data_IF_606164504342
#
_entry.id   IF_606164504342
#
_cell.length_a   1.000
_cell.length_b   1.000
_cell.length_c   1.000
_cell.angle_alpha   90.00
_cell.angle_beta   90.00
_cell.angle_gamma   90.00
#
_symmetry.space_group_name_H-M   'P 1'
#
loop_
_entity.id
_entity.type
_entity.pdbx_description
1 polymer ?
#
# COMPACT_ATOMS: atom_id res chain seq x y z
N UNK A 1 15.24 -32.51 -21.69
CA UNK A 1 14.99 -33.03 -20.45
C UNK A 1 15.00 -32.09 -19.53
N UNK A 2 15.40 -30.47 -19.80
CA UNK A 2 15.32 -29.74 -19.20
C UNK A 2 14.60 -28.39 -19.53
N UNK A 3 13.79 -28.85 -20.54
CA UNK A 3 13.04 -27.86 -21.20
C UNK A 3 11.14 -28.20 -20.71
N UNK A 4 11.40 -29.55 -20.17
CA UNK A 4 9.98 -29.65 -19.05
C UNK A 4 10.42 -29.55 -18.38
N UNK A 5 11.67 -29.51 -17.22
CA UNK A 5 11.41 -28.91 -16.15
C UNK A 5 11.56 -27.56 -15.74
N UNK A 6 11.88 -26.82 -16.57
CA UNK A 6 11.48 -25.24 -16.86
C UNK A 6 10.48 -24.64 -16.79
N UNK A 7 9.66 -25.26 -17.89
CA UNK A 7 8.56 -25.05 -18.13
C UNK A 7 7.23 -24.95 -16.79
N UNK A 8 7.48 -25.96 -16.20
CA UNK A 8 7.22 -26.45 -14.83
C UNK A 8 7.51 -25.31 -13.65
N UNK A 9 8.33 -24.73 -13.75
CA UNK A 9 8.76 -23.98 -12.68
C UNK A 9 8.91 -22.92 -12.90
N UNK A 10 8.63 -22.49 -14.21
CA UNK A 10 7.79 -20.72 -14.35
C UNK A 10 6.40 -20.78 -14.45
N UNK A 11 5.36 -22.03 -14.64
CA UNK A 11 3.61 -22.23 -14.61
C UNK A 11 3.85 -22.24 -13.06
N UNK A 12 4.83 -22.62 -11.97
CA UNK A 12 4.37 -22.84 -10.51
C UNK A 12 4.97 -21.11 -9.76
N UNK A 13 6.08 -20.40 -10.57
CA UNK A 13 6.34 -19.09 -10.39
C UNK A 13 5.31 -18.61 -10.62
N UNK A 14 4.80 -18.29 -11.77
CA UNK A 14 2.98 -17.39 -12.02
C UNK A 14 2.04 -17.27 -11.01
N UNK A 15 1.35 -19.15 -10.78
CA UNK A 15 0.72 -19.28 -9.87
C UNK A 15 0.84 -18.88 -8.90
N UNK A 16 1.99 -18.94 -7.90
CA UNK A 16 2.40 -18.17 -6.63
C UNK A 16 2.01 -16.65 -6.89
N UNK A 17 2.82 -16.00 -7.84
CA UNK A 17 2.82 -14.55 -8.08
C UNK A 17 1.29 -14.16 -8.01
N UNK A 18 0.16 -14.54 -9.37
CA UNK A 18 -1.33 -13.98 -9.63
C UNK A 18 -2.13 -14.94 -7.83
N UNK A 19 -1.81 -15.53 -7.11
CA UNK A 19 -2.14 -15.89 -6.11
C UNK A 19 -1.72 -14.83 -4.76
N UNK A 20 -0.42 -14.16 -5.39
CA UNK A 20 0.11 -13.25 -4.45
C UNK A 20 -0.77 -11.60 -4.50
N UNK A 21 -0.80 -11.34 -5.52
CA UNK A 21 -1.84 -10.46 -6.45
C UNK A 21 -2.93 -10.58 -6.12
N UNK A 22 -3.55 -11.78 -5.92
CA UNK A 22 -5.10 -11.65 -5.70
C UNK A 22 -5.49 -11.65 -4.08
N UNK A 23 -4.42 -12.01 -3.43
CA UNK A 23 -4.63 -11.98 -1.58
C UNK A 23 -4.24 -10.52 -1.27
N UNK A 24 -3.49 -9.90 -1.93
CA UNK A 24 -2.74 -8.50 -1.62
C UNK A 24 -4.17 -7.53 -2.14
N UNK A 25 -4.44 -7.56 -3.26
CA UNK A 25 -5.97 -6.79 -4.08
C UNK A 25 -7.10 -6.72 -2.90
N UNK A 26 -7.26 -7.58 -2.29
CA UNK A 26 -8.49 -7.96 -1.33
C UNK A 26 -7.99 -7.02 -0.12
N UNK A 27 -6.89 -7.37 0.56
CA UNK A 27 -6.25 -6.70 1.79
C UNK A 27 -6.26 -5.12 1.40
N UNK A 28 -5.80 -4.84 0.34
CA UNK A 28 -5.51 -3.51 0.12
C UNK A 28 -7.11 -2.22 -0.89
N UNK A 29 -7.95 -3.79 -1.24
CA UNK A 29 -9.41 -2.81 -0.99
C UNK A 29 -10.03 -2.53 0.16
N UNK A 30 -9.88 -3.16 1.70
CA UNK A 30 -10.46 -2.70 2.46
C UNK A 30 -9.42 -1.23 3.15
N UNK A 31 -8.06 -1.64 2.69
CA UNK A 31 -7.71 -0.29 2.78
C UNK A 31 -7.87 1.19 1.99
N UNK A 32 -7.95 1.22 0.72
CA UNK A 32 -8.21 2.22 -0.13
C UNK A 32 -9.61 2.30 -0.10
N UNK A 33 -10.64 1.56 0.25
CA UNK A 33 -11.92 1.70 0.79
C UNK A 33 -12.00 2.67 1.95
N UNK A 34 -11.66 2.41 2.74
CA UNK A 34 -11.06 3.38 4.27
C UNK A 34 -10.87 4.80 3.42
N UNK A 35 -9.83 4.89 2.48
CA UNK A 35 -9.15 6.12 2.60
C UNK A 35 -10.21 7.23 1.43
N UNK A 36 -11.14 6.43 0.48
CA UNK A 36 -11.88 7.69 -0.38
C UNK A 36 -12.73 7.63 0.53
N UNK A 37 -13.62 6.88 1.87
CA UNK A 37 -14.20 7.32 2.92
C UNK A 37 -14.12 7.95 3.49
N UNK A 38 -12.80 8.44 4.03
CA UNK A 38 -12.36 9.22 4.78
C UNK A 38 -12.34 10.82 3.90
N UNK A 39 -12.02 10.74 2.52
CA UNK A 39 -11.78 11.71 2.05
C UNK A 39 -13.78 11.81 1.94
N UNK A 40 -14.65 11.27 1.47
CA UNK A 40 -15.95 11.74 0.34
C UNK A 40 -16.75 11.51 1.81
N UNK A 41 -17.31 11.09 2.51
CA UNK A 41 -18.19 10.26 3.48
C UNK A 41 -18.10 10.49 5.07
N UNK A 42 -16.95 10.51 5.21
CA UNK A 42 -16.48 10.17 6.75
C UNK A 42 -16.95 11.67 7.38
N UNK A 43 -16.08 12.94 6.55
CA UNK A 43 -16.13 14.09 7.16
C UNK A 43 -17.78 14.67 7.65
N UNK A 44 -18.59 14.32 6.72
CA UNK A 44 -20.09 14.49 7.01
C UNK A 44 -20.71 13.37 8.00
N UNK A 45 -20.47 12.17 7.90
CA UNK A 45 -21.01 11.28 8.68
C UNK A 45 -20.53 10.51 10.04
N UNK A 46 -19.28 11.55 10.47
CA UNK A 46 -18.79 11.07 11.74
C UNK A 46 -17.97 12.46 12.54
N UNK A 47 -18.09 13.50 11.73
CA UNK A 47 -17.46 15.20 11.84
C UNK A 47 -18.22 16.26 11.62
N UNK A 48 -19.25 15.67 11.20
CA UNK A 48 -20.31 16.82 10.99
C UNK A 48 -20.95 18.42 11.53
N UNK A 49 -20.51 17.91 12.94
CA UNK A 49 -20.79 19.29 14.05
C UNK A 49 -19.53 20.16 13.69
N UNK A 50 -18.16 19.50 12.95
CA UNK A 50 -17.33 20.54 13.15
C UNK A 50 -16.97 21.36 11.59
N UNK A 51 -16.31 22.31 11.51
CA UNK A 51 -16.38 22.76 10.51
C UNK A 51 -15.92 22.12 9.04
N UNK A 52 -16.57 22.46 7.49
CA UNK A 52 -16.10 21.55 6.65
C UNK A 52 -14.17 21.17 6.80
N UNK A 53 -13.82 22.13 6.90
CA UNK A 53 -12.01 21.92 7.13
C UNK A 53 -11.80 21.36 8.34
N UNK A 54 -12.02 21.57 8.96
CA UNK A 54 -12.03 20.79 10.30
C UNK A 54 -12.43 19.58 10.27
N UNK A 55 -13.34 18.75 9.80
CA UNK A 55 -14.28 18.17 10.10
C UNK A 55 -13.63 17.33 8.52
N UNK A 56 -12.49 17.30 7.72
CA UNK A 56 -12.03 16.84 6.61
C UNK A 56 -10.62 16.44 6.97
N UNK A 57 -9.84 17.12 7.88
CA UNK A 57 -8.63 17.22 8.18
C UNK A 57 -8.39 15.91 9.27
N UNK A 58 -9.57 15.85 10.33
CA UNK A 58 -10.11 15.06 11.66
C UNK A 58 -10.29 13.96 10.86
N UNK A 59 -11.05 13.76 9.96
CA UNK A 59 -11.72 12.16 9.03
C UNK A 59 -10.10 11.94 8.43
N UNK A 60 -9.01 12.75 7.84
CA UNK A 60 -8.28 12.41 6.90
C UNK A 60 -6.79 11.76 8.10
N UNK A 61 -6.69 12.44 8.88
CA UNK A 61 -5.97 12.05 10.20
C UNK A 61 -6.30 10.58 11.25
N UNK A 62 -8.39 10.22 10.98
CA UNK A 62 -8.04 8.75 11.42
C UNK A 62 -7.67 7.44 10.67
N UNK A 63 -7.43 8.19 9.05
CA UNK A 63 -6.57 7.11 8.21
C UNK A 63 -5.24 6.97 8.44
N UNK A 64 -4.33 7.96 9.30
CA UNK A 64 -3.15 8.14 9.99
C UNK A 64 -3.26 6.62 10.96
N UNK A 65 -4.04 6.70 11.76
CA UNK A 65 -4.04 4.87 12.83
C UNK A 65 -4.46 4.45 12.62
N UNK A 66 -4.25 3.98 10.93
CA UNK A 66 -3.93 2.30 10.49
C UNK A 66 -2.69 2.31 10.10
N UNK A 67 -1.76 3.48 10.08
CA UNK A 67 -0.50 3.21 9.48
C UNK A 67 0.47 2.98 10.61
N UNK A 68 -0.07 4.04 11.45
CA UNK A 68 0.75 3.95 13.11
C UNK A 68 0.69 2.43 13.73
N UNK A 69 -0.79 1.70 13.08
CA UNK A 69 -0.61 0.53 13.52
C UNK A 69 -0.01 -0.73 13.18
N UNK A 70 0.53 -0.52 11.56
CA UNK A 70 1.11 -1.42 11.16
C UNK A 70 2.92 -2.27 11.73
N UNK A 71 3.34 -1.11 12.23
CA UNK A 71 4.83 -1.70 12.99
C UNK A 71 4.51 -2.44 14.22
N UNK A 72 3.40 -2.05 14.98
CA UNK A 72 2.57 -2.63 16.44
C UNK A 72 2.08 -4.50 15.86
N UNK A 73 1.36 -4.07 15.07
CA UNK A 73 0.81 -5.02 14.10
C UNK A 73 1.84 -6.52 13.66
N UNK A 74 2.73 -5.58 12.99
CA UNK A 74 4.29 -6.39 12.70
C UNK A 74 5.04 -7.05 13.72
N UNK A 75 5.06 -6.90 14.57
CA UNK A 75 5.78 -7.51 16.03
C UNK A 75 4.90 -8.54 16.72
N UNK A 76 3.54 -7.91 17.10
CA UNK A 76 2.48 -8.71 17.53
C UNK A 76 2.09 -9.80 16.79
N UNK A 77 1.75 -9.99 15.31
CA UNK A 77 1.62 -11.15 14.63
C UNK A 77 2.67 -11.77 14.38
N UNK A 78 4.20 -11.15 13.86
CA UNK A 78 5.59 -12.11 13.69
C UNK A 78 5.59 -12.83 15.43
N UNK A 79 5.61 -12.13 16.38
CA UNK A 79 5.58 -12.92 17.80
C UNK A 79 4.87 -14.56 17.67
N UNK A 80 3.57 -13.88 17.57
CA UNK A 80 2.85 -15.35 17.40
C UNK A 80 2.76 -16.37 16.07
N UNK A 81 3.16 -15.75 15.05
CA UNK A 81 3.35 -16.64 14.00
C UNK A 81 4.57 -17.70 14.77
N UNK A 82 5.56 -16.95 15.08
CA UNK A 82 6.73 -18.17 15.80
C UNK A 82 6.47 -18.87 16.54
N UNK A 83 5.40 -18.78 17.23
CA UNK A 83 5.01 -19.44 18.38
C UNK A 83 4.03 -20.38 18.09
N UNK A 84 2.71 -19.98 17.18
CA UNK A 84 1.67 -20.24 17.54
C UNK A 84 1.29 -21.17 15.76
N UNK A 85 2.56 -20.69 14.95
CA UNK A 85 2.04 -21.21 13.45
C UNK A 85 2.05 -19.99 12.53
N UNK A 86 2.92 -20.09 11.73
CA UNK A 86 2.22 -18.79 10.44
C UNK A 86 0.87 -18.92 9.93
N UNK A 87 0.36 -19.90 9.33
CA UNK A 87 -1.05 -20.24 9.08
C UNK A 87 -2.03 -19.84 9.88
N UNK A 88 -2.07 -20.56 11.23
CA UNK A 88 -3.00 -19.65 12.38
C UNK A 88 -2.93 -18.00 12.32
N UNK A 89 -1.72 -17.72 12.44
CA UNK A 89 -1.17 -16.31 12.66
C UNK A 89 -2.24 -15.26 11.60
N UNK A 90 -1.96 -16.06 10.07
CA UNK A 90 -2.81 -15.09 9.44
C UNK A 90 -3.91 -15.49 8.97
N UNK A 91 -4.41 -16.68 9.54
CA UNK A 91 -5.93 -16.36 9.67
C UNK A 91 -6.47 -15.31 10.69
N UNK A 92 -5.72 -15.31 11.90
CA UNK A 92 -6.09 -14.59 13.04
C UNK A 92 -6.25 -13.07 12.19
N UNK A 93 -5.07 -12.71 11.59
CA UNK A 93 -4.86 -10.98 10.64
C UNK A 93 -6.07 -11.41 9.66
N UNK A 94 -6.41 -11.90 9.13
CA UNK A 94 -7.68 -12.12 8.01
C UNK A 94 -8.74 -11.61 8.64
N UNK A 95 -8.88 -12.32 9.70
CA UNK A 95 -10.15 -12.25 10.55
C UNK A 95 -10.41 -11.02 11.45
N UNK A 96 -9.44 -10.40 11.93
CA UNK A 96 -9.12 -9.05 12.39
C UNK A 96 -9.56 -7.93 11.85
N UNK A 97 -8.74 -7.94 10.30
CA UNK A 97 -9.35 -7.01 9.48
C UNK A 97 -11.03 -6.96 8.96
N UNK A 98 -11.23 -8.07 8.33
CA UNK A 98 -12.69 -8.55 8.01
C UNK A 98 -13.51 -8.15 8.90
N UNK A 99 -13.48 -8.44 10.14
CA UNK A 99 -14.11 -7.60 11.48
C UNK A 99 -14.56 -6.37 11.81
N UNK A 100 -13.23 -5.97 11.33
CA UNK A 100 -13.12 -4.39 11.83
C UNK A 100 -13.33 -3.89 10.59
N UNK A 101 -13.30 -4.48 9.36
CA UNK A 101 -14.11 -3.65 8.23
C UNK A 101 -15.44 -3.75 8.26
N UNK A 102 -16.13 -4.84 8.70
CA UNK A 102 -17.47 -4.48 8.46
C UNK A 102 -18.08 -3.97 9.81
N UNK A 103 -17.00 -4.13 10.59
CA UNK A 103 -18.06 -3.28 11.96
C UNK A 103 -17.92 -2.18 11.69
N UNK A 104 -16.87 -1.31 11.39
CA UNK A 104 -17.58 0.17 10.15
C UNK A 104 -18.10 0.34 9.34
N UNK A 105 -18.57 -0.45 8.45
CA UNK A 105 -20.09 -0.24 7.86
C UNK A 105 -21.24 -0.46 8.60
N UNK A 106 -21.23 -0.94 9.77
CA UNK A 106 -22.10 -1.19 11.21
C UNK A 106 -22.22 -0.17 11.57
N UNK A 107 -21.67 1.00 11.94
CA UNK A 107 -20.95 1.73 13.20
C UNK A 107 -22.21 2.98 13.10
N UNK A 108 -22.71 3.29 14.48
CA UNK A 108 -23.60 4.23 14.39
C UNK A 108 -22.80 5.74 13.87
N UNK A 109 -23.67 6.86 13.52
CA UNK A 109 -23.29 8.19 12.85
C UNK A 109 -23.29 8.73 14.38
N UNK A 110 -22.33 10.48 13.90
CA UNK A 110 -22.22 11.09 15.17
C UNK A 110 -23.54 11.75 15.62
N UNK A 111 -24.83 11.42 14.71
CA UNK A 111 -25.94 11.95 15.21
C UNK A 111 -26.49 11.41 15.65
N UNK A 112 -26.15 9.37 16.07
CA UNK A 112 -26.57 9.03 16.80
C UNK A 112 -25.85 8.70 18.22
N UNK A 113 -24.64 8.66 18.48
CA UNK A 113 -24.13 8.20 19.29
C UNK A 113 -22.69 9.14 19.77
N UNK A 114 -23.10 10.73 18.74
CA UNK A 114 -22.02 12.09 19.35
C UNK A 114 -20.62 11.56 19.14
N UNK A 115 -19.43 11.93 19.96
CA UNK A 115 -18.11 12.11 20.04
C UNK A 115 -17.40 10.01 19.91
N UNK A 116 -18.46 9.60 20.37
CA UNK A 116 -18.35 8.20 20.61
C UNK A 116 -17.80 7.69 18.83
N UNK A 117 -18.64 8.10 18.34
CA UNK A 117 -18.99 7.80 16.83
C UNK A 117 -17.53 7.80 16.46
N UNK A 118 -16.60 8.86 16.09
CA UNK A 118 -14.98 8.82 15.51
C UNK A 118 -13.97 8.32 16.78
N UNK A 119 -14.39 7.52 17.59
CA UNK A 119 -13.30 7.17 18.75
C UNK A 119 -13.52 5.73 17.85
N UNK A 120 -14.77 4.73 17.97
CA UNK A 120 -15.10 3.65 17.72
C UNK A 120 -14.27 3.57 16.03
N UNK A 121 -14.63 4.64 15.43
CA UNK A 121 -14.16 4.76 13.53
C UNK A 121 -12.81 4.47 14.28
N UNK A 122 -11.87 5.65 14.73
CA UNK A 122 -10.73 5.49 14.63
C UNK A 122 -9.96 4.17 15.21
N UNK A 123 -10.53 3.67 16.35
CA UNK A 123 -10.15 2.21 16.93
C UNK A 123 -10.59 1.04 16.22
N UNK A 124 -11.25 1.06 15.52
CA UNK A 124 -11.36 -0.07 13.94
C UNK A 124 -10.24 0.06 13.11
N UNK A 125 -10.05 1.49 12.74
CA UNK A 125 -8.59 1.62 11.60
C UNK A 125 -7.61 1.27 12.16
N UNK A 126 -7.37 1.76 13.62
CA UNK A 126 -6.08 1.03 14.09
C UNK A 126 -6.08 -0.63 14.17
N UNK A 127 -7.22 -1.57 14.24
CA UNK A 127 -7.35 -2.76 14.26
C UNK A 127 -7.34 -3.63 12.74
N UNK A 128 -7.47 -2.54 12.12
CA UNK A 128 -7.12 -2.89 10.57
C UNK A 128 -5.86 -2.51 10.16
N UNK A 129 -5.28 -1.78 10.88
CA UNK A 129 -3.70 -1.21 10.61
C UNK A 129 -3.05 -2.78 11.08
N UNK A 130 -3.29 -3.17 12.45
CA UNK A 130 -2.85 -4.31 13.21
C UNK A 130 -2.86 -5.64 12.37
N UNK A 131 -3.62 -5.90 11.81
CA UNK A 131 -4.27 -7.16 10.37
C UNK A 131 -3.13 -6.60 9.71
N UNK A 132 -2.67 -5.67 8.83
CA UNK A 132 -2.21 -5.46 7.89
C UNK A 132 -0.38 -5.55 8.02
N UNK A 133 -0.14 -5.00 9.34
CA UNK A 133 1.00 -5.09 9.49
C UNK A 133 1.35 -6.12 9.63
N UNK A 134 1.11 -7.60 10.32
CA UNK A 134 1.57 -8.75 9.64
C UNK A 134 1.76 -9.31 8.89
N UNK A 135 0.96 -8.73 7.69
CA UNK A 135 0.83 -9.85 6.38
C UNK A 135 1.77 -9.40 5.39
N UNK A 136 2.19 -8.05 5.39
CA UNK A 136 2.55 -7.78 4.03
C UNK A 136 4.35 -8.29 3.87
N UNK A 137 5.20 -7.87 4.62
CA UNK A 137 6.42 -8.82 5.02
C UNK A 137 6.34 -9.89 3.99
N UNK A 138 5.74 -11.14 3.85
CA UNK A 138 5.47 -12.24 3.67
C UNK A 138 5.60 -12.36 2.32
N UNK A 139 4.07 -11.76 1.98
CA UNK A 139 4.15 -12.37 0.24
C UNK A 139 4.94 -11.63 -0.45
N UNK A 140 5.63 -10.59 0.01
CA UNK A 140 6.93 -9.43 -0.75
C UNK A 140 8.03 -10.50 -0.93
N UNK A 141 8.46 -10.66 0.17
CA UNK A 141 9.85 -11.44 0.03
C UNK A 141 9.42 -13.21 -0.53
N UNK A 142 8.38 -13.71 -0.11
CA UNK A 142 8.34 -14.74 -1.17
C UNK A 142 7.99 -14.87 -2.73
N UNK A 143 7.39 -14.10 -3.54
CA UNK A 143 7.77 -13.69 -4.39
C UNK A 143 9.29 -13.42 -5.24
N UNK A 144 9.30 -12.52 -4.63
CA UNK A 144 10.92 -11.70 -4.91
C UNK A 144 12.24 -12.91 -4.32
N UNK A 145 12.16 -14.08 -3.64
CA UNK A 145 12.96 -14.33 -3.15
C UNK A 145 12.80 -15.61 -4.07
N UNK A 146 11.71 -16.50 -4.23
CA UNK A 146 11.35 -17.34 -5.47
C UNK A 146 11.57 -16.71 -6.92
N UNK A 147 11.85 -15.62 -7.16
CA UNK A 147 11.92 -15.66 -8.66
C UNK A 147 13.27 -15.34 -9.10
N UNK A 148 13.33 -15.65 -10.54
CA UNK A 148 15.00 -15.62 -10.90
C UNK A 148 15.26 -14.51 -11.06
N UNK A 149 16.52 -14.33 -10.77
CA UNK A 149 17.71 -13.02 -10.74
C UNK A 149 17.71 -11.90 -11.80
N UNK A 150 17.10 -12.70 -12.56
CA UNK A 150 17.10 -11.47 -13.86
C UNK A 150 15.26 -11.08 -14.03
N UNK A 151 14.58 -11.64 -12.77
CA UNK A 151 12.78 -11.39 -13.35
C UNK A 151 12.44 -10.98 -12.11
N UNK A 152 13.18 -10.79 -10.87
CA UNK A 152 12.73 -10.21 -9.53
C UNK A 152 11.46 -9.03 -9.65
N UNK A 153 12.30 -8.19 -10.21
CA UNK A 153 11.20 -6.84 -10.29
C UNK A 153 10.34 -7.37 -11.26
N UNK A 154 10.22 -7.88 -12.17
CA UNK A 154 8.59 -8.36 -13.00
C UNK A 154 8.17 -9.21 -11.97
N UNK A 155 8.38 -10.15 -11.06
CA UNK A 155 7.57 -10.89 -10.35
C UNK A 155 6.81 -10.17 -9.18
N UNK A 156 7.87 -9.53 -8.05
CA UNK A 156 7.83 -8.55 -7.42
C UNK A 156 6.06 -7.51 -7.75
N UNK A 157 6.63 -7.19 -8.60
CA UNK A 157 5.20 -6.14 -9.52
C UNK A 157 4.05 -6.95 -9.49
N UNK A 158 3.78 -8.32 -9.06
CA UNK A 158 3.09 -8.97 -9.01
C UNK A 158 1.97 -8.53 -7.43
N UNK A 159 2.60 -8.66 -6.25
CA UNK A 159 2.43 -8.69 -5.15
C UNK A 159 2.19 -7.09 -4.77
N UNK A 160 3.14 -6.04 -5.65
CA UNK A 160 3.35 -4.39 -5.42
C UNK A 160 1.79 -4.03 -6.72
N UNK A 161 1.22 -4.75 -7.44
CA UNK A 161 -0.01 -4.73 -8.00
C UNK A 161 -1.60 -5.00 -7.47
N UNK A 162 -1.35 -5.41 -6.62
CA UNK A 162 -2.38 -5.32 -5.43
C UNK A 162 -2.94 -4.16 -4.85
N UNK A 163 -2.16 -3.42 -4.98
CA UNK A 163 -2.32 -1.84 -4.08
C UNK A 163 -3.21 -0.89 -5.53
N UNK A 164 -2.92 -0.87 -6.89
CA UNK A 164 -3.97 -0.11 -7.58
C UNK A 164 -4.86 -1.41 -8.02
N UNK A 165 -5.09 -2.65 -8.00
CA UNK A 165 -6.03 -3.33 -7.95
C UNK A 165 -7.27 -3.14 -6.70
N UNK A 166 -6.80 -2.91 -5.52
CA UNK A 166 -7.30 -2.68 -4.35
C UNK A 166 -8.26 -1.40 -4.78
N UNK A 167 -7.63 -0.10 -5.35
CA UNK A 167 -7.79 1.10 -5.43
C UNK A 167 -9.12 0.96 -6.42
N UNK A 168 -8.83 0.37 -7.79
CA UNK A 168 -9.89 0.06 -8.76
C UNK A 168 -11.46 -0.78 -7.84
N UNK A 169 -11.29 -1.59 -6.94
CA UNK A 169 -12.37 -2.48 -6.10
C UNK A 169 -13.00 -1.90 -5.89
N UNK A 170 -12.86 -0.92 -4.80
CA UNK A 170 -12.84 0.22 -3.91
C UNK A 170 -13.66 1.46 -4.32
N UNK A 171 -13.30 1.85 -5.38
CA UNK A 171 -13.44 2.99 -6.40
C UNK A 171 -14.86 1.92 -7.03
N UNK A 172 -14.86 0.65 -7.63
CA UNK A 172 -15.90 0.18 -8.13
C UNK A 172 -17.04 -0.09 -6.86
N UNK A 173 -16.87 -0.49 -6.14
CA UNK A 173 -17.58 -0.60 -5.00
C UNK A 173 -18.54 0.52 -4.58
N UNK A 174 -17.51 1.75 -4.82
CA UNK A 174 -18.60 2.98 -4.17
C UNK A 174 -18.89 3.91 -5.30
N UNK A 175 -18.45 3.59 -6.49
CA UNK A 175 -19.25 3.78 -7.92
C UNK A 175 -20.70 3.29 -8.27
N UNK A 176 -20.85 1.50 -7.70
CA UNK A 176 -22.14 0.66 -8.41
C UNK A 176 -22.76 0.93 -6.92
N UNK A 177 -22.61 1.72 -5.82
CA UNK A 177 -23.42 1.47 -4.66
C UNK A 177 -24.16 2.86 -4.85
N UNK A 178 -23.43 3.78 -5.26
CA UNK A 178 -24.21 5.12 -5.26
C UNK A 178 -25.01 5.45 -6.83
N UNK A 179 -24.74 4.63 -7.82
CA UNK A 179 -25.34 4.17 -8.98
C UNK A 179 -26.68 3.60 -8.89
N UNK A 180 -26.73 2.86 -7.36
CA UNK A 180 -28.03 2.15 -6.99
C UNK A 180 -28.98 2.20 -6.12
N UNK A 181 -28.49 3.61 -5.51
CA UNK A 181 -29.03 4.92 -4.73
C UNK A 181 -29.09 5.90 -4.74
N UNK A 182 -30.47 6.10 -4.19
CA UNK A 182 -30.57 8.37 -4.20
C UNK A 182 -29.28 8.35 -3.35
N UNK A 183 -28.62 10.09 -4.11
CA UNK A 183 -27.48 10.35 -3.09
C UNK A 183 -27.84 10.42 -1.54
N UNK A 184 -28.94 10.47 -1.10
CA UNK A 184 -29.69 10.98 -0.04
C UNK A 184 -29.63 9.81 0.72
N UNK A 185 -30.22 8.68 0.31
CA UNK A 185 -30.17 6.66 0.57
C UNK A 185 -28.64 6.74 0.76
N UNK A 186 -27.73 6.97 -0.11
CA UNK A 186 -25.89 6.86 -0.25
C UNK A 186 -25.32 7.47 0.94
N UNK A 187 -25.66 8.45 1.15
CA UNK A 187 -24.96 9.07 2.83
C UNK A 187 -25.86 8.34 4.33
N UNK A 188 -27.21 8.04 4.05
CA UNK A 188 -27.72 7.88 5.17
C UNK A 188 -27.40 6.22 5.58
N UNK A 189 -27.65 5.40 4.49
CA UNK A 189 -26.86 4.19 5.00
C UNK A 189 -26.32 3.09 3.81
N UNK A 190 -26.39 3.70 2.61
CA UNK A 190 -25.77 3.13 1.48
C UNK A 190 -24.25 3.11 1.34
N UNK A 191 -23.22 3.96 2.04
CA UNK A 191 -22.12 4.08 2.26
C UNK A 191 -21.62 2.80 3.15
N UNK A 192 -22.48 2.61 3.60
CA UNK A 192 -22.26 0.76 4.64
C UNK A 192 -21.98 -0.12 3.97
N UNK A 193 -22.60 -0.64 2.60
CA UNK A 193 -22.61 -1.55 1.65
C UNK A 193 -21.20 -2.16 1.20
N UNK A 194 -20.05 -1.23 0.57
CA UNK A 194 -19.37 -1.60 0.41
C UNK A 194 -17.89 -1.81 1.56
N UNK A 195 -18.26 -1.47 2.99
CA UNK A 195 -17.48 -2.14 3.90
C UNK A 195 -18.12 -3.61 4.47
N UNK A 196 -19.77 -3.55 4.33
CA UNK A 196 -20.27 -4.91 4.71
C UNK A 196 -19.49 -5.91 3.10
N UNK A 197 -19.34 -5.34 2.68
CA UNK A 197 -19.23 -6.05 1.45
C UNK A 197 -17.34 -7.29 1.74
N UNK A 198 -16.63 -6.44 2.67
CA UNK A 198 -15.28 -6.77 2.83
C UNK A 198 -15.68 -7.89 3.55
N UNK A 199 -16.77 -8.20 4.81
CA UNK A 199 -16.83 -9.81 5.12
C UNK A 199 -16.69 -10.88 3.68
N UNK A 200 -17.46 -10.68 3.17
CA UNK A 200 -17.29 -11.89 1.56
C UNK A 200 -15.45 -11.48 1.03
N UNK A 201 -15.46 -10.77 1.24
CA UNK A 201 -14.45 -10.48 0.13
C UNK A 201 -12.10 -11.22 1.10
N UNK A 202 -12.44 -10.61 2.20
CA UNK A 202 -11.63 -11.40 2.96
C UNK A 202 -12.14 -13.01 3.71
N UNK A 203 -13.64 -13.72 3.45
CA UNK A 203 -13.12 -14.94 3.39
C UNK A 203 -12.79 -15.66 1.50
N UNK A 204 -13.34 -15.34 0.97
CA UNK A 204 -12.24 -15.43 0.01
C UNK A 204 -10.92 -14.95 -0.29
N UNK A 205 -10.25 -14.17 0.28
CA UNK A 205 -8.85 -14.12 0.49
C UNK A 205 -8.20 -15.00 1.49
N UNK A 206 -9.27 -15.49 2.61
CA UNK A 206 -8.43 -16.34 3.76
C UNK A 206 -8.66 -17.89 2.68
N UNK A 207 -9.63 -18.30 1.85
CA UNK A 207 -9.41 -19.34 0.97
C UNK A 207 -8.27 -19.41 0.42
N UNK A 208 -8.11 -18.31 -0.40
CA UNK A 208 -7.02 -18.41 -1.50
C UNK A 208 -5.71 -18.81 -0.80
N UNK A 209 -5.42 -17.77 0.28
CA UNK A 209 -4.24 -17.80 0.72
C UNK A 209 -3.64 -19.18 1.86
N UNK A 210 -5.08 -19.96 2.30
CA UNK A 210 -4.94 -21.06 2.59
C UNK A 210 -4.56 -22.11 1.91
N UNK A 211 -4.72 -22.24 0.17
CA UNK A 211 -4.90 -23.03 -0.64
C UNK A 211 -3.44 -22.86 -1.01
N UNK A 212 -3.12 -21.59 -0.85
CA UNK A 212 -1.58 -21.43 -1.53
C UNK A 212 -0.22 -22.18 -0.65
N UNK A 213 -0.75 -21.89 0.96
CA UNK A 213 0.28 -22.36 1.87
C UNK A 213 0.01 -23.79 1.43
N UNK A 214 -0.51 -24.89 1.39
CA UNK A 214 -0.88 -25.92 0.99
C UNK A 214 -0.32 -26.73 -0.09
N UNK A 215 0.65 -25.74 -1.30
CA UNK A 215 0.78 -25.74 -2.56
C UNK A 215 2.33 -26.86 -1.91
N UNK A 216 2.52 -27.49 -2.69
CA UNK A 216 4.14 -28.25 -2.94
C UNK A 216 5.10 -27.59 -3.00
N UNK A 217 5.38 -26.37 -3.65
CA UNK A 217 5.84 -25.24 -3.78
C UNK A 217 6.05 -24.49 -2.79
N UNK A 218 5.23 -24.22 -2.01
CA UNK A 218 5.22 -23.35 -1.12
C UNK A 218 5.51 -24.30 0.19
N UNK A 219 5.66 -25.52 -0.03
CA UNK A 219 6.27 -26.36 1.35
C UNK A 219 7.39 -26.74 1.29
N UNK A 220 7.91 -26.82 -0.17
CA UNK A 220 9.12 -26.76 -0.39
C UNK A 220 10.33 -25.37 -0.13
N UNK A 221 9.69 -24.10 -0.29
CA UNK A 221 10.42 -23.01 0.29
C UNK A 221 10.33 -23.32 1.44
N UNK A 222 9.50 -23.02 2.44
CA UNK A 222 9.51 -23.27 3.36
C UNK A 222 9.94 -24.46 4.70
N UNK A 223 10.47 -25.27 3.89
CA UNK A 223 11.49 -26.90 4.53
C UNK A 223 12.77 -26.23 3.80
N UNK A 224 13.54 -25.56 3.04
CA UNK A 224 14.49 -24.87 2.38
C UNK A 224 14.84 -23.78 3.29
N UNK A 225 14.19 -22.61 3.68
CA UNK A 225 14.16 -21.95 4.76
C UNK A 225 14.28 -22.24 6.67
N UNK A 226 13.44 -23.58 6.58
CA UNK A 226 13.87 -24.31 7.99
C UNK A 226 15.07 -24.50 8.17
N UNK A 227 15.50 -25.80 6.68
CA UNK A 227 17.06 -26.14 7.06
C UNK A 227 18.01 -25.55 6.93
N UNK A 228 17.40 -23.61 6.55
CA UNK A 228 18.93 -22.42 6.85
C UNK A 228 18.17 -22.34 7.94
N UNK A 229 17.61 -22.29 8.45
CA UNK A 229 17.13 -21.82 9.80
C UNK A 229 18.10 -22.92 10.98
N UNK A 230 17.76 -23.21 10.67
CA UNK A 230 18.80 -24.80 11.59
C UNK A 230 19.87 -24.74 11.90
N UNK A 231 20.36 -24.69 10.47
CA UNK A 231 22.37 -24.19 10.66
C UNK A 231 22.59 -22.90 11.50
N UNK A 232 21.66 -22.47 11.84
CA UNK A 232 22.31 -20.60 12.61
C UNK A 232 21.86 -20.87 14.06
N UNK A 233 21.82 -22.28 14.65
CA UNK A 233 21.23 -22.41 16.10
C UNK A 233 21.55 -20.39 16.96
N UNK A 234 23.00 -19.65 17.02
CA UNK A 234 23.28 -18.64 17.47
C UNK A 234 22.16 -17.62 17.22
N UNK A 235 22.21 -17.43 15.78
CA UNK A 235 21.34 -16.74 15.26
C UNK A 235 19.58 -16.32 15.71
N UNK A 236 19.31 -17.71 16.23
CA UNK A 236 17.97 -17.64 16.77
C UNK A 236 17.55 -17.10 18.31
N UNK A 237 18.42 -16.28 19.22
CA UNK A 237 18.45 -15.77 20.32
C UNK A 237 18.75 -14.06 20.23
N UNK A 238 18.90 -14.24 19.22
CA UNK A 238 18.59 -11.89 18.69
C UNK A 238 17.77 -11.79 18.30
N UNK A 239 16.84 -10.74 18.58
CA UNK A 239 16.02 -10.18 18.08
C UNK A 239 15.75 -9.52 16.57
N UNK A 240 15.88 -10.01 14.98
CA UNK A 240 16.43 -9.84 13.98
C UNK A 240 16.16 -8.55 13.92
N UNK A 241 14.94 -7.93 13.97
CA UNK A 241 14.48 -6.62 14.06
C UNK A 241 15.46 -5.19 14.50
N UNK A 242 15.88 -5.94 16.20
CA UNK A 242 16.96 -5.15 16.50
C UNK A 242 18.42 -5.27 16.26
N UNK A 243 18.52 -6.62 15.43
CA UNK A 243 19.92 -6.48 14.87
C UNK A 243 19.74 -6.09 13.46
N UNK A 244 18.89 -6.15 12.60
CA UNK A 244 18.77 -5.01 11.34
C UNK A 244 19.16 -3.62 11.91
N UNK A 245 18.30 -3.00 12.76
CA UNK A 245 18.35 -1.68 13.48
C UNK A 245 20.11 -1.23 14.04
N UNK A 246 20.46 -2.13 14.22
CA UNK A 246 21.83 -1.87 15.14
C UNK A 246 23.08 -2.07 14.24
N UNK A 247 23.10 -2.84 12.81
CA UNK A 247 23.38 -3.14 11.93
C UNK A 247 23.39 -2.37 10.56
N UNK A 248 22.75 -1.77 10.08
CA UNK A 248 21.96 -1.09 8.96
C UNK A 248 20.83 0.21 9.57
N UNK A 249 21.52 0.94 10.76
CA UNK A 249 20.47 2.08 10.81
C UNK A 249 19.89 2.81 9.50
N UNK A 250 21.67 3.23 8.93
CA UNK A 250 21.27 4.20 7.54
C UNK A 250 20.97 3.56 6.52
N UNK A 251 20.54 2.33 5.96
CA UNK A 251 20.47 1.41 4.82
C UNK A 251 18.67 1.66 5.35
N UNK A 252 18.63 1.57 6.41
CA UNK A 252 16.78 1.23 6.67
C UNK A 252 16.47 3.02 6.51
N UNK A 253 17.02 3.61 7.11
CA UNK A 253 16.80 5.07 6.94
C UNK A 253 16.60 5.92 5.20
N UNK A 254 17.60 5.20 4.61
CA UNK A 254 17.54 5.54 3.52
C UNK A 254 16.27 4.59 2.46
N UNK A 255 16.63 3.72 2.64
CA UNK A 255 15.03 3.00 2.16
C UNK A 255 13.49 3.58 2.26
N UNK A 256 13.60 3.53 4.18
CA UNK A 256 12.63 5.28 4.03
C UNK A 256 12.40 6.14 3.63
N UNK A 257 13.32 7.22 3.14
CA UNK A 257 13.45 8.39 2.12
C UNK A 257 13.49 8.07 0.80
N UNK A 258 13.72 6.68 0.32
CA UNK A 258 13.26 6.32 -0.98
C UNK A 258 11.85 6.03 -1.32
N UNK A 259 11.39 5.63 -0.04
CA UNK A 259 9.40 5.32 0.09
C UNK A 259 8.84 6.33 -0.07
N UNK A 260 9.57 7.72 0.84
CA UNK A 260 8.88 8.42 0.91
C UNK A 260 7.77 9.07 -0.18
N UNK A 261 8.70 9.83 -1.06
CA UNK A 261 7.98 10.29 -2.34
C UNK A 261 6.72 9.53 -2.88
N UNK A 262 6.89 8.20 -3.24
CA UNK A 262 6.41 7.22 -3.53
C UNK A 262 4.55 7.10 -2.52
N UNK A 263 4.99 7.31 -1.17
CA UNK A 263 3.91 7.25 -0.66
C UNK A 263 2.97 8.91 -0.60
N UNK A 264 3.60 9.89 -0.13
CA UNK A 264 2.92 10.73 -0.34
C UNK A 264 2.37 10.98 -1.55
N UNK A 265 2.60 11.36 -2.56
CA UNK A 265 2.43 11.13 -3.98
C UNK A 265 0.92 10.73 -4.30
N UNK A 266 1.03 9.40 -4.32
CA UNK A 266 0.05 8.65 -4.37
C UNK A 266 -0.96 8.50 -3.18
N UNK A 267 -0.64 9.04 -1.95
CA UNK A 267 -2.08 8.96 -1.05
C UNK A 267 -2.56 10.84 -1.16
N UNK A 268 -1.73 11.11 -2.01
CA UNK A 268 -2.34 12.92 -1.98
C UNK A 268 -3.73 12.26 -3.21
N UNK A 269 -2.91 11.46 -4.16
CA UNK A 269 -4.04 11.41 -5.50
C UNK A 269 -4.99 10.99 -5.53
N UNK A 270 -4.95 9.72 -4.62
CA UNK A 270 -5.81 8.34 -4.12
C UNK A 270 -6.89 9.11 -3.02
N UNK A 271 -6.81 9.70 -2.25
CA UNK A 271 -7.43 10.03 -1.16
C UNK A 271 -7.54 11.55 -1.22
N UNK A 272 -6.71 12.54 -0.91
CA UNK A 272 -6.77 13.77 -0.96
C UNK A 272 -7.43 14.49 -2.05
N UNK A 273 -6.93 14.16 -3.22
CA UNK A 273 -7.41 14.57 -4.43
C UNK A 273 -9.00 14.23 -4.57
N UNK A 274 -9.35 13.30 -4.22
CA UNK A 274 -10.93 12.94 -4.01
C UNK A 274 -12.06 14.20 -3.54
N UNK A 275 -11.09 14.77 -2.19
CA UNK A 275 -11.72 15.96 -1.55
C UNK A 275 -11.84 17.40 -2.29
N UNK A 276 -10.20 17.49 -2.77
CA UNK A 276 -10.09 18.52 -3.39
C UNK A 276 -10.97 18.84 -4.64
N UNK A 277 -10.95 17.97 -5.48
CA UNK A 277 -12.00 17.72 -7.00
C UNK A 277 -13.56 18.27 -6.80
N UNK A 278 -13.63 17.78 -5.76
CA UNK A 278 -15.05 17.69 -4.73
C UNK A 278 -15.64 19.24 -4.78
N UNK A 279 -14.52 19.67 -3.61
CA UNK A 279 -14.99 21.13 -3.00
C UNK A 279 -14.27 22.02 -4.28
N UNK A 280 -13.05 22.09 -4.78
CA UNK A 280 -12.26 22.91 -5.44
C UNK A 280 -12.68 23.25 -7.29
N UNK A 281 -13.19 21.72 -7.40
CA UNK A 281 -13.17 21.62 -9.24
C UNK A 281 -14.41 21.32 -9.30
N UNK A 282 -15.25 21.55 -8.63
CA UNK A 282 -16.72 21.35 -8.62
C UNK A 282 -17.39 20.08 -9.24
N UNK A 283 -16.10 19.01 -8.94
CA UNK A 283 -16.87 17.88 -9.50
C UNK A 283 -17.69 16.49 -9.04
N UNK A 284 -18.28 15.91 -9.51
CA UNK A 284 -19.16 15.00 -8.80
C UNK A 284 -18.46 14.42 -7.80
N UNK A 285 -18.66 13.84 -7.04
CA UNK A 285 -17.94 12.55 -6.22
C UNK A 285 -17.23 11.25 -7.07
N UNK A 286 -18.47 10.61 -8.07
CA UNK A 286 -18.56 9.64 -9.36
C UNK A 286 -17.46 9.68 -10.06
N UNK A 287 -17.29 10.65 -10.48
CA UNK A 287 -16.18 11.42 -11.33
C UNK A 287 -15.06 11.70 -10.91
N UNK A 288 -14.92 11.97 -9.88
CA UNK A 288 -13.24 11.50 -9.25
C UNK A 288 -12.88 10.16 -8.83
N UNK A 289 -14.12 9.25 -8.30
CA UNK A 289 -14.02 7.82 -8.45
C UNK A 289 -14.15 7.09 -9.54
N UNK A 290 -14.18 8.02 -10.61
CA UNK A 290 -13.60 7.28 -12.15
C UNK A 290 -12.55 7.84 -12.49
N UNK A 291 -11.88 9.00 -12.15
CA UNK A 291 -10.28 9.53 -12.75
C UNK A 291 -9.36 8.55 -12.02
N UNK A 292 -9.87 8.44 -10.39
CA UNK A 292 -8.74 7.59 -10.07
C UNK A 292 -8.68 5.97 -10.60
N UNK A 293 -9.85 5.51 -10.40
CA UNK A 293 -10.10 4.30 -11.18
C UNK A 293 -8.72 3.73 -12.21
N UNK A 294 -9.52 4.84 -13.42
CA UNK A 294 -9.06 4.58 -14.92
C UNK A 294 -7.64 4.83 -14.76
N UNK A 295 -7.06 5.83 -14.24
CA UNK A 295 -5.63 6.04 -13.69
C UNK A 295 -4.65 5.00 -13.11
N UNK A 296 -5.51 4.59 -12.09
CA UNK A 296 -5.14 2.93 -11.31
C UNK A 296 -5.20 2.05 -11.96
N UNK A 297 -5.92 1.87 -13.23
CA UNK A 297 -5.86 0.61 -14.37
C UNK A 297 -4.51 0.70 -15.46
N UNK A 298 -4.60 2.39 -15.69
CA UNK A 298 -3.63 2.70 -16.21
C UNK A 298 -2.11 2.30 -15.83
N UNK A 299 -1.91 2.20 -14.23
CA UNK A 299 -1.20 2.30 -13.39
C UNK A 299 -0.34 0.71 -13.40
N UNK A 300 -1.26 -0.06 -13.57
CA UNK A 300 -1.52 -2.05 -13.56
C UNK A 300 -0.29 -2.17 -14.39
N UNK A 301 -0.43 -2.39 -15.75
CA UNK A 301 0.46 -2.83 -16.69
C UNK A 301 1.83 -1.97 -16.42
N UNK A 302 1.47 -0.39 -16.63
CA UNK A 302 3.00 0.47 -16.18
C UNK A 302 4.17 0.13 -15.38
N UNK A 303 3.16 -0.23 -14.20
CA UNK A 303 4.11 -1.13 -13.18
C UNK A 303 5.09 -2.32 -13.80
N UNK A 304 4.40 -2.90 -14.39
CA UNK A 304 5.01 -4.34 -15.36
C UNK A 304 6.37 -4.24 -15.82
N UNK A 305 5.91 -2.83 -16.69
CA UNK A 305 6.85 -2.19 -17.65
C UNK A 305 7.75 -1.59 -17.03
N UNK A 306 7.95 -0.88 -16.15
CA UNK A 306 8.95 -0.19 -15.05
C UNK A 306 10.13 -1.43 -14.38
N UNK A 307 8.96 -2.11 -13.59
CA UNK A 307 9.53 -3.63 -13.41
C UNK A 307 10.75 -4.72 -13.98
N UNK A 308 9.93 -4.47 -15.39
CA UNK A 308 10.49 -5.46 -16.42
C UNK A 308 12.46 -4.75 -17.14
N UNK A 309 12.20 -3.46 -17.17
CA UNK A 309 12.69 -2.28 -17.82
C UNK A 309 13.82 -2.53 -16.50
N UNK A 310 13.41 -2.19 -15.18
CA UNK A 310 14.40 -2.38 -14.28
C UNK A 310 15.30 -3.33 -14.08
N UNK A 311 14.98 -5.10 -14.45
CA UNK A 311 15.62 -6.17 -14.41
C UNK A 311 16.84 -5.95 -15.32
N UNK A 312 16.61 -5.47 -16.49
CA UNK A 312 17.77 -4.76 -16.93
C UNK A 312 18.62 -4.04 -17.34
N UNK A 313 18.05 -2.92 -17.05
CA UNK A 313 18.74 -1.73 -17.04
C UNK A 313 19.40 -1.21 -15.62
N UNK A 314 18.76 -1.63 -14.15
CA UNK A 314 19.64 -1.05 -13.17
C UNK A 314 18.37 -0.82 -12.43
N UNK A 315 17.66 -0.91 -10.91
CA UNK A 315 16.99 -0.35 -9.82
C UNK A 315 17.22 1.01 -9.98
N UNK A 316 18.49 1.79 -9.84
CA UNK A 316 18.61 2.75 -9.16
C UNK A 316 18.30 4.24 -10.16
N UNK A 317 18.43 3.91 -10.84
CA UNK A 317 18.12 4.72 -12.53
C UNK A 317 16.69 4.89 -12.87
N UNK A 318 15.75 4.25 -13.11
CA UNK A 318 14.20 4.07 -12.78
C UNK A 318 13.97 4.75 -11.67
N UNK A 319 14.66 4.90 -10.14
CA UNK A 319 13.83 4.86 -9.52
C UNK A 319 13.98 6.65 -9.13
N UNK A 320 14.97 7.00 -9.77
CA UNK A 320 15.61 8.52 -9.40
C UNK A 320 14.72 9.34 -10.64
N UNK A 321 14.94 8.52 -11.75
CA UNK A 321 14.28 9.01 -12.93
C UNK A 321 12.32 9.13 -12.52
N UNK A 322 11.86 8.08 -11.72
CA UNK A 322 10.70 8.74 -11.39
C UNK A 322 10.45 9.63 -10.32
N UNK A 323 11.50 9.75 -9.55
CA UNK A 323 11.60 11.06 -8.27
C UNK A 323 11.50 12.00 -8.56
N UNK A 324 12.12 12.36 -9.90
CA UNK A 324 12.44 13.90 -10.58
C UNK A 324 10.89 13.87 -11.36
N UNK A 325 10.94 13.56 -12.32
CA UNK A 325 9.49 13.57 -12.53
C UNK A 325 7.90 13.73 -12.14
N UNK A 326 8.06 13.07 -10.88
CA UNK A 326 7.04 13.31 -9.72
C UNK A 326 6.82 14.61 -9.46
N UNK A 327 8.25 15.16 -8.81
CA UNK A 327 8.67 16.19 -8.20
C UNK A 327 8.04 17.23 -9.35
N UNK A 328 8.39 17.37 -10.50
CA UNK A 328 7.87 18.09 -11.61
C UNK A 328 6.88 18.30 -12.00
N UNK A 329 5.92 17.26 -12.04
CA UNK A 329 4.98 16.74 -12.05
C UNK A 329 3.81 17.41 -11.53
N UNK A 330 4.29 17.46 -9.96
CA UNK A 330 3.66 18.06 -8.61
C UNK A 330 2.85 19.32 -9.32
N UNK A 331 3.65 20.41 -9.72
CA UNK A 331 2.97 21.61 -10.21
C UNK A 331 2.16 21.87 -11.37
N UNK A 332 2.24 20.42 -12.00
CA UNK A 332 0.95 20.11 -13.30
C UNK A 332 -0.23 19.74 -12.51
N UNK A 333 -0.43 19.51 -11.91
CA UNK A 333 -1.40 18.26 -11.35
C UNK A 333 -2.73 18.98 -11.05
N UNK A 334 -2.39 20.19 -10.05
CA UNK A 334 -3.68 20.79 -9.21
C UNK A 334 -3.96 22.19 -10.31
N UNK A 335 -3.25 22.27 -11.40
CA UNK A 335 -3.88 23.34 -12.38
C UNK A 335 -4.53 22.47 -13.72
N UNK A 336 -4.68 21.44 -13.58
CA UNK A 336 -4.96 20.61 -14.74
C UNK A 336 -6.48 20.20 -13.73
N UNK A 337 -6.40 19.80 -12.78
CA UNK A 337 -7.76 19.62 -11.65
C UNK A 337 -8.57 20.51 -11.76
N UNK A 338 -7.98 22.10 -11.53
CA UNK A 338 -8.66 23.19 -11.22
C UNK A 338 -9.56 23.70 -12.68
N UNK A 339 -9.21 22.90 -13.74
CA UNK A 339 -9.99 23.34 -15.02
C UNK A 339 -11.80 22.78 -14.78
N UNK A 340 -11.57 21.73 -14.09
CA UNK A 340 -13.22 20.82 -13.71
C UNK A 340 -12.97 19.83 -15.03
N UNK A 341 -11.93 19.88 -15.89
CA UNK A 341 -12.30 18.77 -17.24
C UNK A 341 -11.84 17.29 -16.54
N UNK A 342 -12.88 16.76 -16.82
CA UNK A 342 -12.96 15.12 -16.27
C UNK A 342 -11.81 14.39 -16.68
N UNK A 343 -11.60 14.62 -18.21
CA UNK A 343 -10.08 13.92 -18.78
C UNK A 343 -8.73 14.72 -18.88
N UNK A 344 -8.72 16.12 -18.17
CA UNK A 344 -7.29 16.96 -17.81
C UNK A 344 -7.10 16.03 -16.24
N UNK A 345 -8.07 15.85 -15.33
CA UNK A 345 -8.37 15.20 -13.89
C UNK A 345 -7.73 13.94 -14.47
N UNK A 346 -8.11 13.38 -15.61
CA UNK A 346 -7.52 11.63 -15.41
C UNK A 346 -6.11 11.46 -16.20
N UNK A 347 -6.03 12.67 -17.05
CA UNK A 347 -4.41 13.11 -17.09
C UNK A 347 -2.88 13.41 -15.83
N UNK A 348 -3.81 14.49 -15.08
CA UNK A 348 -3.04 14.82 -13.95
C UNK A 348 -3.19 13.66 -13.15
N UNK A 349 -3.55 13.10 -12.63
CA UNK A 349 -3.60 11.94 -11.63
C UNK A 349 -2.66 10.85 -12.40
N UNK A 350 -3.16 10.27 -13.58
CA UNK A 350 -2.34 8.76 -14.44
C UNK A 350 -0.58 9.40 -14.73
N UNK A 351 -0.46 10.78 -15.12
CA UNK A 351 0.65 11.23 -15.09
C UNK A 351 1.77 10.75 -14.08
N UNK A 352 0.69 12.01 -12.71
CA UNK A 352 1.48 10.74 -11.15
C UNK A 352 1.79 9.55 -11.33
N UNK A 353 0.63 8.75 -11.33
CA UNK A 353 0.59 7.15 -11.06
C UNK A 353 2.06 6.46 -12.06
N UNK A 354 1.86 6.93 -13.62
CA UNK A 354 2.98 6.82 -13.94
C UNK A 354 4.22 7.24 -13.74
N UNK A 355 4.31 7.99 -13.05
CA UNK A 355 6.32 8.42 -12.31
C UNK A 355 6.48 7.61 -10.82
N UNK A 356 4.96 7.50 -10.44
CA UNK A 356 4.97 6.86 -9.24
C UNK A 356 5.44 4.97 -8.90
N UNK A 357 4.59 4.59 -10.36
CA UNK A 357 5.01 3.26 -11.13
C UNK A 357 6.06 3.16 -11.35
N UNK A 358 7.58 4.20 -11.52
CA UNK A 358 8.88 4.11 -12.05
C UNK A 358 9.32 3.82 -10.45
N UNK A 359 8.67 3.95 -9.90
CA UNK A 359 9.51 4.30 -8.25
C UNK A 359 9.19 2.62 -7.57
N UNK A 360 7.51 2.95 -7.56
CA UNK A 360 6.97 1.45 -6.62
C UNK A 360 7.50 0.19 -7.21
N UNK A 361 7.04 -0.16 -8.89
CA UNK A 361 7.27 -1.50 -9.36
C UNK A 361 8.62 -1.61 -9.41
N UNK A 362 9.71 -1.61 -9.21
CA UNK A 362 10.68 -1.93 -8.86
C UNK A 362 10.95 -1.95 -7.18
N UNK A 363 10.50 -1.24 -6.68
CA UNK A 363 10.75 -1.21 -5.16
C UNK A 363 11.32 -2.31 -4.43
N UNK A 364 10.21 -3.39 -4.68
CA UNK A 364 10.00 -4.73 -4.16
C UNK A 364 11.38 -5.67 -4.09
N UNK A 365 12.18 -5.95 -5.53
CA UNK A 365 13.27 -6.44 -5.87
C UNK A 365 14.31 -5.36 -5.01
N UNK A 366 14.31 -4.15 -5.40
CA UNK A 366 15.37 -3.20 -4.93
C UNK A 366 15.45 -3.17 -3.41
N UNK A 367 14.45 -2.79 -2.58
CA UNK A 367 14.46 -3.70 -1.03
C UNK A 367 15.00 -4.86 -0.61
N UNK A 368 14.81 -5.89 -1.37
CA UNK A 368 14.86 -7.01 -1.03
C UNK A 368 16.49 -7.15 -1.20
N UNK A 369 16.95 -6.61 -2.21
CA UNK A 369 18.78 -6.75 -2.61
C UNK A 369 19.43 -5.72 -1.93
N UNK A 370 18.53 -4.69 -1.24
CA UNK A 370 19.30 -3.90 -0.38
C UNK A 370 20.26 -4.65 1.11
N UNK A 371 19.69 -5.99 1.42
CA UNK A 371 19.77 -6.14 2.72
C UNK A 371 20.38 -7.79 2.69
N UNK A 372 21.46 -8.18 3.23
CA UNK A 372 21.87 -9.75 3.58
C UNK A 372 20.71 -10.32 4.18
N UNK A 373 20.77 -11.62 3.68
CA UNK A 373 19.86 -12.81 4.02
C UNK A 373 18.93 -12.97 5.35
N UNK A 374 20.39 -12.72 6.61
CA UNK A 374 19.88 -12.91 7.85
C UNK A 374 19.09 -11.86 8.76
N UNK A 375 19.38 -10.64 7.65
CA UNK A 375 18.29 -9.41 8.31
C UNK A 375 17.49 -8.68 7.32
N UNK A 376 17.41 -9.46 6.15
CA UNK A 376 16.52 -9.13 4.65
C UNK A 376 14.95 -8.65 5.32
N UNK A 377 14.56 -9.99 5.95
CA UNK A 377 13.08 -9.28 6.33
C UNK A 377 12.89 -7.98 7.01
N UNK A 378 13.93 -8.11 7.97
CA UNK A 378 13.01 -7.13 9.56
C UNK A 378 14.18 -5.37 8.31
N UNK A 379 15.15 -5.61 8.00
CA UNK A 379 15.54 -4.25 7.32
C UNK A 379 14.42 -3.72 6.30
N UNK A 380 13.82 -4.72 5.24
CA UNK A 380 12.87 -4.76 4.15
C UNK A 380 11.71 -4.14 4.34
N UNK A 381 11.56 -4.52 5.34
CA UNK A 381 9.71 -4.24 6.18
C UNK A 381 9.90 -2.70 7.47
N UNK A 382 11.19 -2.79 7.73
CA UNK A 382 11.24 -1.48 8.34
C UNK A 382 11.41 -0.10 7.50
N UNK A 383 12.28 0.08 6.55
CA UNK A 383 12.17 0.63 5.40
C UNK A 383 11.13 1.41 4.80
N UNK A 384 10.42 0.02 4.78
CA UNK A 384 8.85 0.19 4.10
C UNK A 384 7.93 0.50 4.87
N UNK A 385 7.92 -0.09 6.39
CA UNK A 385 6.89 0.94 7.15
C UNK A 385 6.95 2.10 7.94
N UNK A 386 8.45 2.68 8.36
CA UNK A 386 9.30 4.14 8.00
C UNK A 386 8.83 4.93 7.14
N UNK A 387 9.26 4.70 5.89
CA UNK A 387 8.54 5.35 4.63
C UNK A 387 7.04 5.50 4.42
N UNK A 388 6.15 4.53 4.88
CA UNK A 388 4.88 4.37 5.33
C UNK A 388 4.09 5.12 5.93
N UNK A 389 4.89 5.52 6.95
CA UNK A 389 4.10 6.37 8.35
C UNK A 389 4.54 7.61 7.79
N UNK A 390 6.01 7.87 7.35
CA UNK A 390 6.36 9.44 7.17
C UNK A 390 5.54 9.98 5.92
N UNK A 391 5.85 9.04 5.06
CA UNK A 391 4.78 9.60 3.49
C UNK A 391 3.60 9.26 4.05
N UNK A 392 2.75 8.12 3.93
CA UNK A 392 1.84 7.69 3.59
C UNK A 392 0.44 8.06 4.52
N UNK A 393 1.14 8.05 5.99
CA UNK A 393 0.11 8.40 7.31
C UNK A 393 -0.75 9.81 7.32
N UNK A 394 0.57 10.57 6.98
CA UNK A 394 0.13 11.70 6.89
C UNK A 394 -0.41 12.69 6.27
N UNK A 395 -0.11 12.20 4.77
CA UNK A 395 -0.07 12.91 3.60
C UNK A 395 -1.11 13.62 3.33
N UNK A 396 -2.50 12.78 2.87
CA UNK A 396 -3.83 13.48 2.75
C UNK A 396 -4.13 14.63 4.01
N UNK A 397 -3.86 14.37 4.93
CA UNK A 397 -3.94 15.39 6.01
C UNK A 397 -3.24 16.64 6.25
N UNK A 398 -1.66 16.51 5.73
CA UNK A 398 -0.61 17.44 5.80
C UNK A 398 -1.37 18.31 4.53
N UNK A 399 -1.75 17.68 3.30
CA UNK A 399 -1.88 17.96 2.62
C UNK A 399 -3.15 19.21 2.36
N UNK A 400 -4.29 18.37 3.22
CA UNK A 400 -5.46 19.23 3.55
C UNK A 400 -5.18 20.28 4.45
N UNK A 401 -4.43 20.71 5.35
CA UNK A 401 -3.87 21.80 5.83
C UNK A 401 -3.10 22.70 5.54
N UNK A 402 -2.21 22.17 4.10
CA UNK A 402 -1.63 23.16 3.83
C UNK A 402 -2.51 23.44 2.16
N UNK A 403 -3.64 23.17 1.90
CA UNK A 403 -4.32 23.73 1.24
C UNK A 403 -5.45 24.63 1.83
N UNK A 404 -5.85 24.44 2.82
CA UNK A 404 -6.87 25.15 3.34
C UNK A 404 -6.32 26.30 3.74
N UNK A 405 -5.08 26.31 4.52
CA UNK A 405 -4.24 27.85 5.18
C UNK A 405 -3.42 28.46 4.81
N UNK A 406 -2.51 27.62 3.37
CA UNK A 406 -1.79 28.55 2.75
C UNK A 406 -1.88 28.17 1.26
N UNK A 407 -3.05 27.32 0.59
CA UNK A 407 -3.25 27.59 -0.59
C UNK A 407 -2.71 26.05 -1.56
N UNK A 408 -3.31 25.48 -2.38
CA UNK A 408 -3.00 24.25 -3.33
C UNK A 408 -1.24 24.33 -3.74
N UNK A 409 -0.64 25.42 -4.06
CA UNK A 409 0.48 25.52 -4.45
C UNK A 409 1.57 25.00 -3.29
N UNK A 410 0.85 24.93 -2.22
CA UNK A 410 2.20 24.33 -0.86
C UNK A 410 1.89 22.51 -0.88
N UNK A 411 0.63 22.60 -1.46
CA UNK A 411 0.64 20.53 -1.83
C UNK A 411 1.48 20.36 -2.76
N UNK A 412 1.88 20.69 -3.60
CA UNK A 412 2.46 20.86 -5.13
C UNK A 412 4.21 21.18 -4.88
N UNK A 413 4.42 21.88 -3.41
CA UNK A 413 5.59 21.82 -3.04
C UNK A 413 6.24 21.02 -1.94
N UNK A 414 4.97 20.49 -1.27
CA UNK A 414 5.18 19.40 -0.41
C UNK A 414 5.85 17.97 -1.13
N UNK A 415 4.83 17.76 -2.29
CA UNK A 415 5.53 16.42 -3.00
C UNK A 415 6.44 16.90 -3.56
N UNK A 416 6.99 17.73 -4.05
CA UNK A 416 8.90 17.77 -5.08
C UNK A 416 9.29 17.76 -3.73
N UNK A 417 9.21 18.43 -2.60
CA UNK A 417 10.28 18.27 -1.51
C UNK A 417 10.07 16.62 -0.88
N UNK A 418 9.18 15.51 -0.98
CA UNK A 418 9.25 14.78 -1.07
C UNK A 418 9.76 14.18 -1.48
N UNK A 419 9.71 14.24 -2.56
CA UNK A 419 10.45 13.73 -4.35
C UNK A 419 12.32 14.17 -4.21
N UNK A 420 12.71 15.16 -3.63
CA UNK A 420 14.10 15.55 -3.29
C UNK A 420 14.50 14.33 -2.31
N UNK A 421 13.72 14.44 -1.37
CA UNK A 421 14.56 13.83 -0.36
C UNK A 421 14.48 11.76 -0.86
N UNK A 422 13.56 11.68 -1.53
CA UNK A 422 13.55 10.08 -2.11
C UNK A 422 14.68 9.94 -2.94
N UNK A 423 15.11 11.49 -4.13
CA UNK A 423 16.45 11.34 -4.73
C UNK A 423 17.32 10.99 -4.21
N UNK A 424 17.91 12.07 -3.10
CA UNK A 424 18.82 12.06 -2.23
C UNK A 424 18.91 10.36 -1.94
N UNK A 425 18.20 9.83 -0.82
CA UNK A 425 17.95 9.07 -0.79
C UNK A 425 18.50 7.54 -1.70
N UNK A 426 17.78 7.59 -2.68
CA UNK A 426 18.11 6.74 -4.07
C UNK A 426 19.48 7.35 -4.00
N UNK A 427 19.96 8.27 -4.36
CA UNK A 427 21.91 8.64 -5.31
C UNK A 427 22.45 8.26 -3.95
N UNK A 428 22.40 8.03 -2.45
CA UNK A 428 23.29 7.52 -1.33
C UNK A 428 22.97 5.81 -1.49
N UNK A 429 21.87 5.43 -2.07
CA UNK A 429 22.17 4.18 -1.83
C UNK A 429 22.59 2.90 -3.18
N UNK A 430 23.25 1.90 -2.52
CA UNK A 430 24.00 1.51 -4.01
C UNK A 430 23.24 0.58 -5.00
N UNK A 431 23.41 0.81 -6.40
CA UNK A 431 22.73 -0.17 -6.86
C UNK A 431 22.82 -1.45 -6.73
N UNK A 432 21.64 -2.27 -6.97
CA UNK A 432 21.07 -4.02 -6.67
C UNK A 432 21.13 -4.93 -7.87
N UNK A 433 20.33 -4.27 -8.49
CA UNK A 433 20.05 -5.45 -9.61
C UNK A 433 20.80 -6.33 -10.51
N UNK A 434 21.83 -7.06 -9.88
CA UNK A 434 22.45 -7.97 -10.71
C UNK A 434 22.75 -9.15 -8.98
N UNK A 435 23.00 -8.20 -7.48
CA UNK A 435 22.92 -8.63 -6.42
C UNK A 435 22.54 -10.27 -6.33
N UNK A 436 23.51 -11.10 -6.17
CA UNK A 436 23.12 -12.67 -5.59
C UNK A 436 22.67 -12.75 -3.95
N UNK A 437 21.20 -13.01 -3.77
CA UNK A 437 20.55 -13.06 -2.24
C UNK A 437 21.20 -14.06 -1.69
N UNK A 438 22.14 -14.79 -2.36
CA UNK A 438 22.61 -15.99 -1.55
C UNK A 438 24.34 -15.66 -1.00
N UNK A 439 24.84 -14.88 -1.72
CA UNK A 439 26.31 -14.06 -0.87
C UNK A 439 26.10 -13.52 0.26
N UNK A 440 26.13 -14.09 0.88
CA UNK A 440 26.41 -13.84 2.41
C UNK A 440 27.45 -12.73 2.13
N UNK A 441 27.75 -11.72 1.85
CA UNK A 441 29.15 -10.39 2.02
C UNK A 441 29.46 -10.06 2.91
#
# INVERSE_FOLDING_TARGET
MDIITDRNSESNMQKVALTALAGTSIEWYDFFLYGAAAALIFPTVFFGEATPSTALILSLLTFAAGFIARPIGGIIFGHYGDRVGRKKTLVMALILMGVSSTLIGLLPTYAMIGITAPILLTSLRFAQGLAIGGQWGGAMLLVTESAPTNQRGYYGAFAQAGAPVGVILANLAFITTSSLVSEESFYSWGWRIPFLASAILIGISMYIQLNLEDTKAFKELQTLRESQKNNNEEAMRRSPILEAIRKYPERIALAAGAFLSIQVTFYILIAFLLAYGVDSAEMTRDDMLAAVLIASAIMVPVQFMFSSYSDKHGRKGVFMAGAILTGLWAFAIFPLVDTGNLWLIVLAITGGLIFVSMMYGPQAAFFTELFTTEVRYSGATLGYQFGAILGGAFAPTIAAFLWKDYGIFWVSVYIAFASLLTLLSVMALTETYQTDLNDNG
#
